data_IF_433887978018
#
_entry.id   IF_433887978018
#
_cell.length_a   1.000
_cell.length_b   1.000
_cell.length_c   1.000
_cell.angle_alpha   90.00
_cell.angle_beta   90.00
_cell.angle_gamma   90.00
#
_symmetry.space_group_name_H-M   'P 1'
#
loop_
_entity.id
_entity.type
_entity.pdbx_description
1 polymer ?
#
# COMPACT_ATOMS: atom_id res chain seq x y z
N UNK A 1 -44.37 -35.12 -1.30
CA UNK A 1 -44.51 -32.87 -1.45
C UNK A 1 -44.55 -32.50 0.02
N UNK A 2 -43.17 -31.83 0.19
CA UNK A 2 -42.17 -31.31 -0.81
C UNK A 2 -42.61 -29.97 -1.18
N UNK A 3 -41.66 -29.17 0.02
CA UNK A 3 -41.54 -27.74 -0.10
C UNK A 3 -41.95 -26.49 0.92
N UNK A 4 -41.47 -25.86 1.44
CA UNK A 4 -40.27 -25.05 1.33
C UNK A 4 -40.25 -24.22 2.52
N UNK A 5 -38.77 -24.82 3.23
CA UNK A 5 -38.08 -23.73 4.45
C UNK A 5 -37.87 -22.54 3.57
N UNK A 6 -38.13 -21.44 4.35
CA UNK A 6 -37.57 -20.01 4.25
C UNK A 6 -37.68 -19.58 5.69
N UNK A 7 -35.93 -19.08 6.24
CA UNK A 7 -36.45 -18.31 7.47
C UNK A 7 -34.48 -17.57 6.98
N UNK A 8 -34.41 -16.78 6.82
CA UNK A 8 -32.90 -15.90 6.39
C UNK A 8 -32.42 -15.57 7.42
N UNK A 9 -31.17 -15.48 7.37
CA UNK A 9 -30.48 -14.67 7.89
C UNK A 9 -30.13 -13.98 9.13
N UNK A 10 -30.32 -14.58 10.32
CA UNK A 10 -30.44 -13.67 11.86
C UNK A 10 -29.14 -13.42 11.86
N UNK A 11 -28.89 -11.94 11.42
CA UNK A 11 -27.62 -11.23 11.89
C UNK A 11 -28.00 -10.62 13.03
N UNK A 12 -27.09 -11.64 14.07
CA UNK A 12 -27.22 -10.95 15.23
C UNK A 12 -26.88 -9.40 15.41
N UNK A 13 -27.05 -8.14 15.56
CA UNK A 13 -27.08 -7.38 16.05
C UNK A 13 -26.81 -6.99 17.20
N UNK A 14 -25.40 -7.22 17.66
CA UNK A 14 -25.31 -6.28 19.04
C UNK A 14 -25.02 -5.27 19.64
N UNK A 15 -25.68 -4.36 20.06
CA UNK A 15 -25.66 -3.19 20.46
C UNK A 15 -25.41 -3.15 22.03
N UNK A 16 -24.89 -2.56 22.22
CA UNK A 16 -24.09 -2.08 23.69
C UNK A 16 -24.00 -0.93 24.11
N UNK A 17 -25.12 -0.78 24.76
CA UNK A 17 -24.94 0.99 25.81
C UNK A 17 -24.35 0.94 26.60
N UNK A 18 -23.17 1.89 26.57
CA UNK A 18 -22.42 2.15 27.57
C UNK A 18 -22.71 3.44 28.33
N UNK A 19 -23.48 3.37 29.04
CA UNK A 19 -23.96 4.73 29.90
C UNK A 19 -22.80 5.41 30.60
N UNK A 20 -21.97 5.39 31.45
CA UNK A 20 -20.90 5.89 31.99
C UNK A 20 -19.38 5.71 31.91
N UNK A 21 -18.55 4.94 31.13
CA UNK A 21 -17.39 4.53 31.02
C UNK A 21 -16.99 5.10 29.61
N UNK A 22 -17.69 6.07 28.80
CA UNK A 22 -17.78 6.07 27.16
C UNK A 22 -16.21 6.43 26.66
N UNK A 23 -15.68 7.05 27.55
CA UNK A 23 -14.02 7.87 26.89
C UNK A 23 -12.84 6.23 27.65
N UNK A 24 -13.36 6.08 28.68
CA UNK A 24 -12.31 4.75 29.04
C UNK A 24 -12.25 3.66 28.39
N UNK A 25 -13.81 3.36 27.65
CA UNK A 25 -13.20 2.08 26.88
C UNK A 25 -13.51 2.31 25.28
N UNK A 26 -14.49 3.42 24.71
CA UNK A 26 -14.05 3.82 23.49
C UNK A 26 -12.52 3.83 23.31
N UNK A 27 -11.70 4.49 24.10
CA UNK A 27 -10.03 4.85 23.10
C UNK A 27 -9.49 3.31 23.59
N UNK A 28 -9.35 2.51 24.17
CA UNK A 28 -9.12 1.05 23.75
C UNK A 28 -9.51 0.28 22.92
N UNK A 29 -10.73 0.52 22.63
CA UNK A 29 -11.74 -0.19 21.83
C UNK A 29 -11.36 0.14 20.49
N UNK A 30 -10.88 1.23 20.01
CA UNK A 30 -10.72 2.20 18.91
C UNK A 30 -9.51 1.93 18.44
N UNK A 31 -8.83 1.63 19.44
CA UNK A 31 -7.17 1.32 19.51
C UNK A 31 -7.40 0.01 18.90
N UNK A 32 -7.98 -0.48 19.29
CA UNK A 32 -8.06 -2.23 19.16
C UNK A 32 -8.85 -2.35 17.63
N UNK A 33 -9.18 -1.61 17.23
CA UNK A 33 -10.15 -1.65 15.67
C UNK A 33 -8.81 -1.20 14.84
N UNK A 34 -8.03 -0.02 15.28
CA UNK A 34 -6.78 0.68 14.51
C UNK A 34 -6.27 -1.00 14.60
N UNK A 35 -5.53 -1.59 15.71
CA UNK A 35 -4.86 -2.89 15.90
C UNK A 35 -5.00 -3.61 14.58
N UNK A 36 -6.43 -3.93 14.35
CA UNK A 36 -6.93 -5.33 13.92
C UNK A 36 -7.52 -4.72 12.12
N UNK A 37 -7.33 -3.43 12.19
CA UNK A 37 -7.46 -2.76 10.58
C UNK A 37 -6.17 -2.91 10.35
N UNK A 38 -5.18 -2.54 10.96
CA UNK A 38 -3.54 -2.28 10.89
C UNK A 38 -3.39 -3.58 10.48
N UNK A 39 -3.32 -4.72 11.43
CA UNK A 39 -2.66 -6.31 11.05
C UNK A 39 -3.40 -6.52 9.57
N UNK A 40 -4.83 -6.24 9.07
CA UNK A 40 -5.57 -6.81 7.66
C UNK A 40 -4.60 -6.01 6.64
N UNK A 41 -4.53 -4.44 7.11
CA UNK A 41 -3.65 -3.60 6.30
C UNK A 41 -2.30 -4.21 5.98
N UNK A 42 -1.32 -4.65 6.90
CA UNK A 42 0.29 -4.87 6.91
C UNK A 42 -0.11 -6.66 6.90
N UNK A 43 -0.80 -7.23 6.22
CA UNK A 43 -0.70 -8.81 5.80
C UNK A 43 0.52 -8.36 4.76
N UNK A 44 1.40 -9.28 5.10
CA UNK A 44 2.59 -8.86 4.02
C UNK A 44 2.58 -9.60 2.32
N UNK A 45 1.70 -9.68 2.36
CA UNK A 45 1.06 -9.98 0.55
C UNK A 45 -0.21 -9.66 0.15
N UNK A 46 -0.19 -8.02 0.38
CA UNK A 46 -0.36 -7.51 -0.34
C UNK A 46 0.25 -7.18 -1.85
N UNK A 47 -0.61 -8.38 -2.61
CA UNK A 47 0.26 -8.11 -4.58
C UNK A 47 0.48 -7.02 -5.05
N UNK A 48 1.47 -6.60 -5.35
CA UNK A 48 1.37 -5.58 -6.52
C UNK A 48 0.31 -5.42 -7.30
N UNK A 49 -0.31 -3.94 -7.31
CA UNK A 49 -1.15 -3.66 -8.13
C UNK A 49 -0.59 -3.02 -9.62
N UNK A 50 -0.62 -3.62 -10.68
CA UNK A 50 -0.31 -3.13 -12.21
C UNK A 50 -1.41 -2.09 -12.25
N UNK A 51 -1.71 -1.04 -12.61
CA UNK A 51 -2.90 -0.21 -13.43
C UNK A 51 -2.76 0.19 -14.55
N UNK A 52 -3.45 -0.19 -15.47
CA UNK A 52 -3.28 -0.09 -16.97
C UNK A 52 -4.25 0.82 -17.43
N UNK A 53 -3.81 1.88 -18.16
CA UNK A 53 -4.93 2.65 -19.50
C UNK A 53 -5.53 1.84 -20.18
N UNK A 54 -6.92 1.43 -20.03
CA UNK A 54 -7.52 0.87 -21.48
C UNK A 54 -8.12 2.15 -22.22
N UNK A 55 -7.44 1.45 -23.48
CA UNK A 55 -7.47 3.03 -24.38
C UNK A 55 -9.27 3.08 -24.74
N UNK A 56 -9.78 2.30 -24.43
CA UNK A 56 -11.45 2.27 -24.69
C UNK A 56 -12.38 2.79 -24.08
N UNK A 57 -11.69 3.13 -22.55
CA UNK A 57 -12.62 3.45 -21.23
C UNK A 57 -11.43 4.49 -20.93
N UNK A 58 -11.81 5.28 -20.49
CA UNK A 58 -11.13 6.67 -19.94
C UNK A 58 -11.14 6.17 -18.13
N UNK A 59 -10.89 5.21 -17.98
CA UNK A 59 -10.95 4.90 -16.18
C UNK A 59 -9.29 3.66 -16.73
N UNK A 60 -8.93 3.87 -15.33
CA UNK A 60 -7.55 2.49 -14.68
C UNK A 60 -8.28 1.50 -14.37
N UNK A 61 -7.55 0.64 -15.09
CA UNK A 61 -8.01 -0.58 -14.61
C UNK A 61 -6.81 -1.44 -13.69
N UNK A 62 -7.10 -1.83 -12.63
CA UNK A 62 -5.96 -2.64 -11.52
C UNK A 62 -5.92 -4.14 -11.88
N UNK A 63 -5.19 -4.83 -12.35
CA UNK A 63 -4.78 -5.90 -11.80
C UNK A 63 -3.48 -6.67 -10.77
N UNK A 64 -3.62 -7.41 -10.10
CA UNK A 64 -2.75 -8.17 -9.16
C UNK A 64 -1.60 -8.30 -10.46
N UNK A 65 -0.53 -7.92 -9.73
CA UNK A 65 0.68 -8.20 -10.56
C UNK A 65 1.74 -9.27 -9.65
N UNK A 66 1.97 -10.63 -10.24
CA UNK A 66 2.33 -11.55 -10.03
C UNK A 66 3.23 -11.63 -10.44
N UNK A 67 4.64 -10.88 -10.50
CA UNK A 67 5.55 -11.51 -11.00
C UNK A 67 6.60 -11.79 -10.66
N UNK A 68 7.60 -12.99 -10.41
CA UNK A 68 9.06 -12.87 -9.64
C UNK A 68 9.56 -12.32 -9.42
N UNK A 69 10.19 -11.50 -10.54
CA UNK A 69 11.13 -10.34 -10.21
C UNK A 69 10.32 -9.16 -9.38
N UNK A 70 9.33 -9.62 -8.72
CA UNK A 70 9.05 -8.34 -7.47
C UNK A 70 9.78 -8.76 -5.78
N UNK A 71 10.89 -9.66 -5.97
CA UNK A 71 12.29 -9.61 -5.31
C UNK A 71 12.69 -8.42 -4.94
N UNK A 72 12.90 -8.21 -3.26
CA UNK A 72 13.68 -7.23 -2.77
C UNK A 72 14.52 -5.76 -3.94
N UNK A 73 14.07 -4.85 -3.73
CA UNK A 73 15.31 -4.01 -4.70
C UNK A 73 16.79 -4.58 -4.31
N UNK A 74 17.19 -4.98 -3.67
CA UNK A 74 17.98 -5.95 -3.16
C UNK A 74 18.99 -6.96 -3.94
N UNK A 75 17.71 -7.34 -4.80
CA UNK A 75 18.12 -8.76 -5.81
C UNK A 75 18.55 -8.21 -7.05
N UNK A 76 18.14 -6.48 -7.44
CA UNK A 76 18.70 -6.23 -8.92
C UNK A 76 20.04 -5.83 -9.03
N UNK A 77 20.38 -6.27 -9.92
CA UNK A 77 22.00 -6.24 -10.26
C UNK A 77 21.66 -4.53 -10.93
N UNK A 78 22.58 -3.59 -10.37
CA UNK A 78 23.16 -2.23 -10.73
C UNK A 78 24.62 -2.09 -9.50
N UNK A 79 24.99 -1.05 -10.16
CA UNK A 79 26.04 -0.61 -9.42
C UNK A 79 25.91 0.13 -8.06
N UNK A 80 26.38 -0.27 -6.96
CA UNK A 80 26.41 -0.44 -5.55
C UNK A 80 25.63 1.24 -5.05
N UNK A 81 26.61 2.07 -5.86
CA UNK A 81 26.70 3.48 -5.58
C UNK A 81 25.51 4.29 -6.28
N UNK A 82 25.30 3.34 -7.22
CA UNK A 82 23.82 4.28 -7.95
C UNK A 82 22.96 3.75 -7.28
N UNK A 83 22.71 2.50 -7.31
CA UNK A 83 21.53 2.06 -5.76
C UNK A 83 20.92 2.94 -4.99
N UNK A 84 22.62 2.68 -3.93
CA UNK A 84 22.38 3.54 -3.01
C UNK A 84 21.75 4.83 -2.76
N UNK A 85 22.51 5.90 -4.13
CA UNK A 85 22.32 7.16 -4.55
C UNK A 85 20.34 7.15 -4.53
N UNK A 86 19.81 6.12 -5.43
CA UNK A 86 18.45 6.08 -5.76
C UNK A 86 17.50 5.81 -4.28
N UNK A 87 18.31 5.02 -3.25
CA UNK A 87 17.14 5.10 -2.15
C UNK A 87 17.48 6.40 -1.51
N UNK A 88 18.51 6.92 -1.45
CA UNK A 88 18.70 8.19 -0.28
C UNK A 88 17.80 9.16 -0.83
N UNK A 89 17.80 9.28 -2.43
CA UNK A 89 16.89 10.08 -2.75
C UNK A 89 15.42 10.15 -3.00
N UNK A 90 14.98 8.45 -2.85
CA UNK A 90 13.42 8.10 -2.48
C UNK A 90 13.56 8.53 -0.71
N UNK A 91 14.17 8.21 -0.27
CA UNK A 91 13.77 8.62 1.24
C UNK A 91 13.99 10.08 1.46
N UNK A 92 14.78 10.60 1.04
CA UNK A 92 14.66 12.27 1.62
C UNK A 92 13.24 12.95 0.47
N UNK A 93 13.03 12.36 -0.70
CA UNK A 93 11.64 12.65 -1.18
C UNK A 93 10.53 11.98 -0.56
N UNK A 94 10.36 10.87 0.19
CA UNK A 94 9.26 11.03 1.39
C UNK A 94 9.30 11.28 2.19
N UNK A 95 10.67 12.28 2.84
CA UNK A 95 10.24 13.23 4.25
C UNK A 95 9.74 14.08 3.39
N UNK A 96 10.41 14.84 2.39
CA UNK A 96 10.14 16.04 1.99
C UNK A 96 8.30 16.23 1.36
N UNK A 97 7.78 14.95 1.35
CA UNK A 97 6.35 15.17 1.20
C UNK A 97 5.54 16.18 2.51
N UNK A 98 6.14 16.32 3.41
CA UNK A 98 5.03 17.15 4.89
C UNK A 98 6.01 18.52 4.49
N UNK A 99 7.33 18.76 4.13
CA UNK A 99 7.60 19.96 3.66
C UNK A 99 7.10 20.40 2.56
N UNK A 100 7.15 20.17 1.28
CA UNK A 100 6.32 20.67 -0.07
C UNK A 100 4.89 20.52 0.55
N UNK A 101 4.06 20.22 1.45
CA UNK A 101 3.00 20.08 1.51
C UNK A 101 2.88 21.10 2.62
N UNK A 102 3.40 21.94 3.39
CA UNK A 102 3.63 22.95 4.34
C UNK A 102 3.66 24.23 3.17
N UNK A 103 4.82 24.01 2.34
CA UNK A 103 4.52 24.80 1.71
C UNK A 103 4.23 25.43 0.17
N UNK A 104 2.35 24.91 0.26
CA UNK A 104 1.84 24.86 -0.61
C UNK A 104 2.17 24.63 -2.06
N UNK A 105 3.39 23.53 -2.31
CA UNK A 105 4.15 23.59 -4.15
C UNK A 105 3.95 21.71 -3.85
N UNK A 106 3.55 21.56 -5.10
CA UNK A 106 3.43 20.33 -5.85
C UNK A 106 4.96 19.76 -5.27
N UNK A 107 4.61 18.30 -4.94
CA UNK A 107 5.93 17.34 -4.65
C UNK A 107 6.15 16.12 -5.96
N UNK A 108 6.88 16.35 -6.83
CA UNK A 108 7.20 15.62 -8.18
C UNK A 108 8.55 15.31 -8.25
N UNK A 109 8.67 14.01 -8.58
CA UNK A 109 10.12 13.31 -8.88
C UNK A 109 10.34 12.65 -10.02
N UNK A 110 11.29 12.75 -11.43
CA UNK A 110 11.04 11.58 -12.07
C UNK A 110 11.88 11.50 -12.41
N UNK A 111 12.61 10.15 -12.67
CA UNK A 111 13.66 9.19 -12.99
C UNK A 111 13.70 8.55 -14.28
N UNK A 112 15.38 8.87 -14.71
CA UNK A 112 15.02 8.55 -16.20
C UNK A 112 16.49 7.32 -16.14
N UNK A 113 16.23 6.09 -16.59
CA UNK A 113 16.81 4.93 -17.16
C UNK A 113 16.69 4.58 -18.06
N UNK A 114 18.31 4.92 -18.09
CA UNK A 114 19.05 4.85 -20.06
C UNK A 114 20.20 3.79 -19.76
N UNK A 115 20.73 3.16 -20.77
CA UNK A 115 21.59 1.89 -20.85
C UNK A 115 20.67 0.82 -22.27
N UNK A 116 21.15 -0.19 -22.08
CA UNK A 116 21.19 -1.47 -23.16
C UNK A 116 20.11 -2.08 -22.63
N UNK A 117 19.05 -2.59 -23.97
CA UNK A 117 17.65 -3.14 -23.90
C UNK A 117 17.87 -4.13 -22.59
N UNK A 118 18.80 -5.01 -22.57
CA UNK A 118 19.02 -6.43 -21.47
C UNK A 118 19.10 -5.05 -20.03
N UNK A 119 19.06 -4.39 -19.91
CA UNK A 119 19.50 -3.66 -18.43
C UNK A 119 17.92 -3.67 -17.80
N UNK A 120 18.15 -4.19 -16.78
CA UNK A 120 16.52 -4.87 -15.62
C UNK A 120 16.22 -3.32 -15.40
N UNK A 121 15.71 -2.31 -16.48
CA UNK A 121 14.93 -1.50 -15.67
C UNK A 121 13.64 -0.81 -15.81
N UNK A 122 12.56 -2.18 -15.92
CA UNK A 122 11.41 -2.96 -15.86
C UNK A 122 11.56 -3.33 -14.59
N UNK A 123 12.41 -4.21 -15.10
CA UNK A 123 12.18 -5.08 -13.30
C UNK A 123 12.61 -4.31 -12.17
N UNK A 124 13.88 -2.92 -12.51
CA UNK A 124 14.06 -2.05 -11.43
C UNK A 124 12.42 -1.39 -11.22
N UNK A 125 11.55 -1.21 -11.70
CA UNK A 125 10.99 -0.57 -11.41
C UNK A 125 9.54 -0.82 -11.21
N UNK A 126 9.54 -2.18 -11.04
CA UNK A 126 8.99 -3.69 -10.70
C UNK A 126 9.43 -4.00 -8.89
N UNK A 127 10.61 -3.90 -8.80
CA UNK A 127 10.62 -4.53 -7.34
C UNK A 127 10.48 -3.36 -5.88
N UNK A 128 9.79 -3.89 -5.33
CA UNK A 128 9.46 -3.36 -4.38
C UNK A 128 10.44 -2.30 -3.79
N UNK A 129 10.72 -1.16 -3.46
CA UNK A 129 11.50 -0.52 -2.22
C UNK A 129 11.46 -0.75 -1.31
N UNK A 130 12.11 -1.49 -0.43
CA UNK A 130 11.53 -1.89 1.17
C UNK A 130 11.07 -0.20 2.07
N UNK A 131 10.12 0.46 1.69
CA UNK A 131 10.21 1.54 2.17
C UNK A 131 8.87 0.90 3.36
N UNK A 132 9.79 1.17 4.54
CA UNK A 132 8.67 0.79 6.31
C UNK A 132 7.35 1.84 6.05
N UNK A 133 6.12 1.47 6.24
CA UNK A 133 5.31 2.56 6.23
C UNK A 133 5.32 2.16 7.64
N UNK A 134 6.04 3.29 8.69
CA UNK A 134 5.81 3.35 9.71
C UNK A 134 5.16 4.08 9.55
N UNK A 135 3.97 4.25 10.42
CA UNK A 135 2.94 4.94 10.59
C UNK A 135 3.68 5.51 11.80
N UNK A 136 4.01 6.74 11.59
CA UNK A 136 3.87 7.97 12.66
C UNK A 136 2.44 8.29 13.19
N UNK A 137 2.95 8.06 14.68
CA UNK A 137 1.38 8.42 15.04
C UNK A 137 1.49 9.98 15.15
#
# INVERSE_FOLDING_TARGET
>A
MGGATTDRYNTHQRILTLHNHKRQILHPYFHHIHAAANQINHQPNRDLRLFINNSNHSTWRSLTFMHPSTFEFDTIIMELDLKNRLKSDLDSFFIAKHYYHRLGRVCKRSFLFYGASSTSKSSLVAAKPYYKNTVRE
#
